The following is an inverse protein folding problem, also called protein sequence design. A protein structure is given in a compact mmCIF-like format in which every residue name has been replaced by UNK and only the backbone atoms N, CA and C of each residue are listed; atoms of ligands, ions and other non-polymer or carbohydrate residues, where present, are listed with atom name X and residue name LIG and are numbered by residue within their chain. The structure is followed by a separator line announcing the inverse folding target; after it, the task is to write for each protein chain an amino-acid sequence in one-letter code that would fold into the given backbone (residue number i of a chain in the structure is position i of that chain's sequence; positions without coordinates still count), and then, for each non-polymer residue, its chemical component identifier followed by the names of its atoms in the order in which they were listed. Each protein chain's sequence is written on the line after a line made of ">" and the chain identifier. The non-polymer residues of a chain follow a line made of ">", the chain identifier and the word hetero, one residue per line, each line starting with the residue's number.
data_IF_352575094749
#
_entry.id   IF_352575094749
#
_cell.length_a   1.000
_cell.length_b   1.000
_cell.length_c   1.000
_cell.angle_alpha   90.00
_cell.angle_beta   90.00
_cell.angle_gamma   90.00
#
_symmetry.space_group_name_H-M   'P 1'
#
loop_
_entity.id
_entity.type
_entity.pdbx_description
1 polymer ?
#
# COMPACT_ATOMS: atom_id res chain seq x y z
N UNK A 1 19.20 -12.82 12.93
CA UNK A 1 17.70 -12.79 12.59
C UNK A 1 17.65 -11.58 11.75
N UNK A 2 17.30 -11.97 10.58
CA UNK A 2 18.14 -11.41 8.98
C UNK A 2 17.01 -10.53 9.01
N UNK A 3 17.78 -8.57 9.00
CA UNK A 3 17.07 -7.35 8.74
C UNK A 3 17.05 -7.17 7.23
N UNK A 4 18.29 -8.20 6.52
CA UNK A 4 18.76 -7.80 5.10
C UNK A 4 17.52 -8.10 4.35
N UNK A 5 16.73 -9.34 4.19
CA UNK A 5 15.62 -9.45 3.53
C UNK A 5 14.63 -8.77 3.34
N UNK A 6 14.07 -8.06 4.64
CA UNK A 6 13.17 -6.76 4.66
C UNK A 6 13.48 -6.03 4.55
N UNK A 7 14.53 -5.00 4.04
CA UNK A 7 14.50 -3.97 3.39
C UNK A 7 14.78 -3.98 1.93
N UNK A 8 15.53 -4.88 1.77
CA UNK A 8 15.25 -5.24 0.01
C UNK A 8 14.21 -5.67 -0.77
N UNK A 9 13.10 -6.48 -0.02
CA UNK A 9 11.49 -6.77 -0.11
C UNK A 9 10.84 -5.23 -0.30
N UNK A 10 11.01 -4.63 0.50
CA UNK A 10 10.39 -2.97 0.70
C UNK A 10 10.87 -2.28 -0.38
N UNK A 11 12.07 -2.24 -1.12
CA UNK A 11 12.81 -1.79 -2.14
C UNK A 11 11.78 -2.45 -3.21
N UNK A 12 11.67 -3.66 -3.86
CA UNK A 12 11.54 -4.37 -4.72
C UNK A 12 9.56 -3.89 -4.67
N UNK A 13 9.21 -3.90 -4.03
CA UNK A 13 7.86 -3.45 -3.65
C UNK A 13 7.79 -2.15 -3.95
N UNK A 14 8.56 -0.99 -3.05
CA UNK A 14 8.78 0.67 -3.65
C UNK A 14 8.67 0.45 -4.86
N UNK A 15 9.70 -0.09 -5.81
CA UNK A 15 10.17 -0.25 -7.85
C UNK A 15 8.80 -0.47 -8.19
N UNK A 16 8.18 -1.67 -7.79
CA UNK A 16 7.23 -2.29 -8.60
C UNK A 16 5.56 -1.12 -8.23
N UNK A 17 5.59 -0.82 -6.93
CA UNK A 17 4.62 0.33 -7.07
C UNK A 17 4.61 1.26 -7.97
N UNK A 18 5.85 2.10 -7.82
CA UNK A 18 6.38 3.13 -8.99
C UNK A 18 5.82 2.99 -10.28
N UNK A 19 5.93 1.85 -10.77
CA UNK A 19 5.43 1.10 -12.14
C UNK A 19 4.05 1.13 -12.40
N UNK A 20 3.65 0.57 -10.97
CA UNK A 20 2.13 -0.16 -11.43
C UNK A 20 1.02 1.50 -10.70
N UNK A 21 1.57 2.56 -10.27
CA UNK A 21 1.22 4.24 -10.44
C UNK A 21 1.48 5.00 -11.83
N UNK A 22 2.24 4.70 -12.35
CA UNK A 22 2.49 5.22 -13.74
C UNK A 22 1.25 5.16 -14.54
N UNK A 23 1.77 3.54 -14.43
CA UNK A 23 0.41 2.69 -15.81
C UNK A 23 -1.07 3.28 -15.55
N UNK A 24 -0.97 3.52 -14.16
CA UNK A 24 -2.61 3.51 -14.13
C UNK A 24 -3.13 5.53 -13.41
N UNK A 25 -2.26 6.02 -13.94
CA UNK A 25 -2.44 7.57 -13.68
C UNK A 25 -3.96 7.65 -14.31
N UNK A 26 -4.16 7.56 -16.00
CA UNK A 26 -5.36 7.76 -16.49
C UNK A 26 -6.55 6.95 -15.97
N UNK A 27 -6.69 6.01 -15.37
CA UNK A 27 -7.26 5.43 -14.52
C UNK A 27 -8.02 5.28 -12.70
N UNK A 28 -8.86 6.35 -13.13
CA UNK A 28 -10.03 6.45 -12.07
C UNK A 28 -10.15 5.07 -10.91
N UNK A 29 -8.51 4.28 -10.28
CA UNK A 29 -8.16 3.25 -9.51
C UNK A 29 -9.59 3.17 -8.55
N UNK A 30 -9.58 4.52 -7.82
CA UNK A 30 -10.59 4.84 -6.84
C UNK A 30 -11.94 4.16 -6.93
N UNK A 31 -12.70 4.24 -8.18
CA UNK A 31 -13.84 4.34 -9.04
C UNK A 31 -13.94 2.22 -8.88
N UNK A 32 -13.10 1.92 -9.09
CA UNK A 32 -12.57 0.01 -9.62
C UNK A 32 -12.98 -0.61 -8.22
N UNK A 33 -14.66 -1.15 -7.92
CA UNK A 33 -15.03 -1.83 -6.97
C UNK A 33 -14.29 -2.78 -6.41
N UNK A 34 -13.18 -3.60 -7.27
CA UNK A 34 -12.22 -4.48 -6.20
C UNK A 34 -10.93 -4.13 -5.84
N UNK A 35 -10.66 -3.04 -5.93
CA UNK A 35 -9.71 -2.11 -5.37
C UNK A 35 -10.37 -1.31 -3.97
N UNK A 36 -11.79 -1.41 -4.05
CA UNK A 36 -12.26 -0.96 -2.54
C UNK A 36 -12.17 -2.24 -1.97
N UNK A 37 -13.38 -3.20 -2.33
CA UNK A 37 -13.08 -4.72 -1.73
C UNK A 37 -11.62 -4.89 -1.31
N UNK A 38 -10.76 -5.29 -1.57
CA UNK A 38 -9.13 -5.44 -1.23
C UNK A 38 -8.94 -4.50 -0.11
N UNK A 39 -9.03 -3.21 -0.32
CA UNK A 39 -8.96 -2.26 1.25
C UNK A 39 -9.51 -2.88 1.98
N UNK A 40 -10.63 -2.83 2.05
CA UNK A 40 -11.43 -3.40 2.99
C UNK A 40 -10.80 -4.81 3.76
N UNK A 41 -9.96 -5.71 2.86
CA UNK A 41 -9.73 -7.37 3.43
C UNK A 41 -8.27 -7.12 3.98
N UNK A 42 -7.67 -5.78 3.33
CA UNK A 42 -6.31 -5.65 3.97
C UNK A 42 -6.11 -4.44 5.07
N UNK A 43 -7.36 -4.37 5.74
CA UNK A 43 -7.60 -3.36 7.12
C UNK A 43 -7.64 -3.73 8.03
N UNK A 44 -5.77 -3.10 8.15
CA UNK A 44 -5.68 -3.56 9.79
C UNK A 44 -6.34 -3.48 10.98
N UNK A 45 -6.14 -3.94 12.40
CA UNK A 45 -6.50 -3.73 13.60
C UNK A 45 -6.16 -2.08 13.76
N UNK A 46 -7.33 -1.57 14.73
CA UNK A 46 -6.72 0.10 14.89
C UNK A 46 -5.88 0.08 15.55
N UNK A 47 -4.78 -0.73 15.75
CA UNK A 47 -3.33 -0.17 16.48
C UNK A 47 -2.35 0.00 15.74
N UNK A 48 -2.71 0.08 14.58
CA UNK A 48 -1.19 0.15 13.70
C UNK A 48 -0.98 1.78 13.15
N UNK A 49 -1.56 2.55 13.62
CA UNK A 49 -1.84 4.36 13.44
C UNK A 49 -2.10 4.28 12.49
N UNK A 50 -3.14 3.57 11.60
CA UNK A 50 -3.69 3.15 10.19
C UNK A 50 -3.83 4.77 9.49
N UNK A 51 -3.56 6.28 10.30
CA UNK A 51 -3.74 7.23 9.22
C UNK A 51 -2.24 8.04 9.57
N UNK A 52 -1.41 7.48 10.23
CA UNK A 52 0.01 8.09 9.79
C UNK A 52 0.44 7.46 8.97
N UNK A 53 1.00 8.63 7.92
CA UNK A 53 1.58 8.13 6.83
C UNK A 53 3.08 7.53 7.11
N UNK A 54 3.70 7.70 7.64
CA UNK A 54 5.23 8.24 8.27
C UNK A 54 5.57 7.07 9.51
N UNK A 55 4.35 6.41 10.14
CA UNK A 55 4.89 5.09 10.58
C UNK A 55 4.46 3.61 10.40
N UNK A 56 5.70 3.06 9.25
CA UNK A 56 4.67 2.27 8.56
C UNK A 56 5.19 0.77 9.80
N UNK A 57 4.47 -0.33 9.27
CA UNK A 57 4.62 -2.02 10.55
C UNK A 57 4.40 -2.54 9.37
N UNK A 58 5.00 -3.80 9.70
CA UNK A 58 4.31 -5.39 8.88
C UNK A 58 3.20 -5.45 8.72
N UNK A 59 2.22 -5.18 10.30
CA UNK A 59 0.65 -5.49 9.92
C UNK A 59 -0.07 -3.85 9.12
N UNK A 60 0.11 -3.09 8.91
CA UNK A 60 -0.09 -2.07 7.90
C UNK A 60 0.27 -1.69 7.12
N UNK A 61 1.18 -2.39 6.17
CA UNK A 61 2.05 -2.10 5.43
C UNK A 61 1.30 -2.23 3.95
N UNK A 62 0.59 -3.17 3.54
CA UNK A 62 -0.34 -3.50 2.79
C UNK A 62 -1.52 -2.55 2.80
N UNK A 63 -2.25 -2.28 3.42
CA UNK A 63 -2.99 -1.41 3.80
C UNK A 63 -2.61 0.32 3.70
N UNK A 64 -1.06 0.41 4.18
CA UNK A 64 -0.97 1.97 3.67
C UNK A 64 -0.61 2.19 2.01
N UNK A 65 0.07 1.30 1.28
CA UNK A 65 0.47 0.93 -0.39
C UNK A 65 -0.88 0.88 -0.51
N UNK A 66 -1.82 0.33 -0.13
CA UNK A 66 -2.93 0.38 -1.02
C UNK A 66 -4.04 1.55 -0.73
N UNK A 67 -3.74 2.56 0.31
CA UNK A 67 -4.04 3.39 0.69
C UNK A 67 -3.34 4.85 -0.18
N UNK A 68 -1.95 4.84 -0.49
CA UNK A 68 -1.11 5.48 -0.93
C UNK A 68 -2.12 5.13 -2.53
N UNK A 69 -2.66 3.93 -2.96
CA UNK A 69 -2.63 3.47 -4.36
C UNK A 69 -3.99 4.19 -4.30
N UNK A 70 -5.54 4.27 -3.09
CA UNK A 70 -6.44 4.86 -4.20
C UNK A 70 -6.67 6.42 -3.60
N UNK A 71 -6.31 7.17 -3.13
CA UNK A 71 -5.97 8.20 -2.79
C UNK A 71 -5.17 9.32 -3.72
N UNK A 72 -4.12 9.24 -4.87
CA UNK A 72 -3.66 9.69 -5.78
C UNK A 72 -4.65 9.65 -6.85
N UNK A 73 -5.73 10.09 -6.46
CA UNK A 73 -6.26 10.81 -8.10
C UNK A 73 -6.66 11.95 -7.10
#
# INVERSE_FOLDING_TARGET
>A
MNSQGWDTNMERGDNCWKNIKISLTEINIAMKRRYRTNMRHVKPLQSCHRNDMDNWCKNCYHYKQMKQFVRII
#
